data_IF_022629229455
#
_entry.id   IF_022629229455
#
_cell.length_a   1.000
_cell.length_b   1.000
_cell.length_c   1.000
_cell.angle_alpha   90.00
_cell.angle_beta   90.00
_cell.angle_gamma   90.00
#
_symmetry.space_group_name_H-M   'P 1'
#
loop_
_entity.id
_entity.type
_entity.pdbx_description
1 polymer ?
#
# COMPACT_ATOMS: atom_id res chain seq x y z
N UNK A 1 -18.56 -9.87 7.77
CA UNK A 1 -17.25 -9.31 8.17
C UNK A 1 -18.09 -7.61 8.83
N UNK A 2 -18.50 -6.87 8.17
CA UNK A 2 -18.58 -5.48 8.62
C UNK A 2 -19.89 -5.54 9.89
N UNK A 3 -20.97 -6.32 9.84
CA UNK A 3 -21.81 -6.14 10.64
C UNK A 3 -21.11 -7.34 12.00
N UNK A 4 -20.53 -8.06 11.96
CA UNK A 4 -19.75 -9.02 13.16
C UNK A 4 -18.69 -8.35 13.65
N UNK A 5 -18.35 -7.07 12.98
CA UNK A 5 -17.38 -6.23 13.62
C UNK A 5 -18.50 -5.09 14.42
N UNK A 6 -18.96 -5.01 13.75
CA UNK A 6 -20.00 -3.53 14.19
C UNK A 6 -20.76 -4.22 16.13
N UNK A 7 -20.95 -5.75 15.61
CA UNK A 7 -21.27 -6.44 17.24
C UNK A 7 -20.55 -6.63 18.15
N UNK A 8 -19.58 -6.18 17.64
CA UNK A 8 -18.55 -6.52 18.89
C UNK A 8 -17.42 -4.87 19.36
N UNK A 9 -17.17 -3.78 18.19
CA UNK A 9 -17.08 -2.86 18.53
C UNK A 9 -18.26 -1.95 18.42
N UNK A 10 -18.50 -0.79 19.47
CA UNK A 10 -19.48 0.52 19.29
C UNK A 10 -19.04 1.61 18.26
N UNK A 11 -17.41 1.25 18.30
CA UNK A 11 -17.48 2.45 17.02
C UNK A 11 -15.92 1.95 16.08
N UNK A 12 -15.96 2.43 15.23
CA UNK A 12 -15.15 2.37 14.15
C UNK A 12 -14.19 4.06 13.68
N UNK A 13 -12.91 3.56 13.93
CA UNK A 13 -12.33 5.01 13.92
C UNK A 13 -10.82 4.59 13.33
N UNK A 14 -10.50 3.51 12.82
CA UNK A 14 -9.60 3.41 11.71
C UNK A 14 -9.41 2.41 10.86
N UNK A 15 -9.28 2.34 9.67
CA UNK A 15 -8.93 1.22 8.40
C UNK A 15 -7.35 1.19 7.96
N UNK A 16 -7.00 -0.18 8.20
CA UNK A 16 -5.54 -0.10 7.42
C UNK A 16 -6.11 -0.99 6.03
N UNK A 17 -6.24 -0.54 4.99
CA UNK A 17 -6.08 -1.29 3.50
C UNK A 17 -4.88 -1.81 3.02
N UNK A 18 -4.64 -3.07 3.88
CA UNK A 18 -3.44 -3.71 3.35
C UNK A 18 -3.00 -4.53 2.43
N UNK A 19 -4.69 -5.26 1.99
CA UNK A 19 -4.80 -6.51 1.19
C UNK A 19 -4.81 -6.04 -0.49
N UNK A 20 -3.00 -6.96 -0.98
CA UNK A 20 -2.60 -6.83 -2.11
C UNK A 20 -1.88 -8.46 -2.63
N UNK A 21 -1.88 -8.45 -4.19
CA UNK A 21 -1.46 -9.26 -4.54
C UNK A 21 -0.54 -8.45 -5.64
N UNK A 22 0.87 -9.55 -6.02
CA UNK A 22 1.33 -8.95 -7.13
C UNK A 22 1.95 -10.08 -7.98
N UNK A 23 2.02 -10.04 -9.37
CA UNK A 23 1.82 -10.47 -10.16
C UNK A 23 2.39 -10.06 -11.66
N UNK A 24 3.53 -10.58 -12.46
CA UNK A 24 4.34 -10.24 -13.58
C UNK A 24 3.73 -10.35 -14.82
N UNK A 25 3.79 -9.72 -15.96
CA UNK A 25 3.45 -9.95 -17.44
C UNK A 25 4.17 -9.49 -18.37
N UNK A 26 4.91 -11.03 -19.56
CA UNK A 26 5.69 -10.54 -20.68
C UNK A 26 5.07 -9.66 -21.51
N UNK A 27 3.50 -9.82 -21.51
CA UNK A 27 2.70 -8.87 -22.45
C UNK A 27 2.29 -7.52 -21.55
N UNK A 28 2.83 -6.57 -21.64
CA UNK A 28 2.33 -5.42 -20.82
C UNK A 28 1.19 -4.90 -20.86
N UNK A 29 0.41 -5.49 -22.20
CA UNK A 29 -1.21 -4.85 -22.18
C UNK A 29 -2.21 -6.06 -21.99
N UNK A 30 -1.80 -7.36 -21.05
CA UNK A 30 -2.32 -7.92 -20.61
C UNK A 30 -3.40 -7.53 -19.56
N UNK A 31 -4.91 -7.50 -20.06
CA UNK A 31 -6.30 -6.93 -19.57
C UNK A 31 -6.54 -8.05 -18.46
N UNK A 32 -6.57 -8.76 -19.13
CA UNK A 32 -6.74 -10.13 -17.56
C UNK A 32 -5.89 -9.90 -16.18
N UNK A 33 -4.66 -9.75 -16.46
CA UNK A 33 -4.07 -9.46 -15.32
C UNK A 33 -4.38 -8.03 -14.61
N UNK A 34 -4.56 -7.06 -15.63
CA UNK A 34 -5.07 -5.87 -15.30
C UNK A 34 -5.82 -5.69 -14.13
N UNK A 35 -7.18 -6.40 -14.44
CA UNK A 35 -8.33 -7.03 -14.33
C UNK A 35 -8.50 -7.43 -12.90
N UNK A 36 -7.82 -8.72 -12.71
CA UNK A 36 -7.47 -9.61 -11.91
C UNK A 36 -6.65 -8.65 -10.72
N UNK A 37 -5.54 -8.23 -11.01
CA UNK A 37 -5.14 -7.00 -10.26
C UNK A 37 -5.82 -6.09 -9.28
N UNK A 38 -6.56 -5.62 -10.60
CA UNK A 38 -7.47 -4.12 -9.91
C UNK A 38 -8.85 -4.45 -8.95
N UNK A 39 -9.21 -5.86 -9.04
CA UNK A 39 -10.11 -6.07 -8.12
C UNK A 39 -9.76 -6.02 -6.55
N UNK A 40 -8.30 -6.42 -6.83
CA UNK A 40 -7.67 -6.68 -4.90
C UNK A 40 -6.75 -5.50 -4.59
N UNK A 41 -5.58 -5.26 -5.54
CA UNK A 41 -4.99 -3.96 -5.19
C UNK A 41 -6.19 -2.53 -5.27
N UNK A 42 -6.93 -2.68 -5.95
CA UNK A 42 -7.67 -1.16 -6.08
C UNK A 42 -9.66 -1.36 -5.56
N UNK A 43 -10.49 -1.77 -6.19
CA UNK A 43 -11.64 -1.80 -5.60
C UNK A 43 -11.65 -2.21 -4.54
N UNK A 44 -10.87 -3.54 -3.77
CA UNK A 44 -10.79 -3.91 -3.16
C UNK A 44 -10.52 -2.81 -1.54
N UNK A 45 -9.96 -1.65 -2.12
CA UNK A 45 -9.76 -0.57 -0.67
C UNK A 45 -10.77 0.66 -1.02
N UNK A 46 -11.59 0.27 -2.05
CA UNK A 46 -12.72 0.96 -2.11
C UNK A 46 -13.39 0.66 -1.23
N UNK A 47 -13.78 -0.48 -1.80
CA UNK A 47 -15.34 -1.41 -1.31
C UNK A 47 -15.13 -1.65 0.19
N UNK A 48 -14.60 -1.69 0.58
CA UNK A 48 -14.03 -1.57 2.17
C UNK A 48 -13.72 -0.42 3.08
N UNK A 49 -13.27 0.85 2.25
CA UNK A 49 -13.25 2.06 2.71
C UNK A 49 -14.94 2.43 3.00
N UNK A 50 -15.73 2.16 1.59
CA UNK A 50 -17.38 2.27 0.94
C UNK A 50 -17.74 1.91 2.79
N UNK A 51 -17.55 0.57 3.21
CA UNK A 51 -18.71 0.00 4.36
C UNK A 51 -18.26 0.44 5.26
N UNK A 52 -16.66 0.87 5.92
CA UNK A 52 -15.82 1.42 6.51
C UNK A 52 -16.71 3.09 7.25
N UNK A 53 -17.30 3.91 5.96
CA UNK A 53 -17.83 4.99 6.06
C UNK A 53 -19.02 5.29 6.27
N UNK A 54 -19.96 4.14 6.41
CA UNK A 54 -20.93 3.65 7.08
C UNK A 54 -21.20 4.08 8.72
N UNK A 55 -20.18 3.32 9.51
CA UNK A 55 -19.75 2.66 10.39
C UNK A 55 -18.90 4.05 11.57
N UNK A 56 -18.30 5.15 10.75
CA UNK A 56 -16.96 6.01 11.03
C UNK A 56 -17.72 7.12 10.56
N UNK A 57 -17.53 8.25 11.49
CA UNK A 57 -17.89 9.98 11.10
C UNK A 57 -16.72 10.60 11.70
N UNK A 58 -15.52 9.93 12.03
CA UNK A 58 -14.40 10.47 12.75
C UNK A 58 -13.65 9.26 13.02
N UNK A 59 -12.09 9.91 12.13
CA UNK A 59 -11.03 8.99 11.84
C UNK A 59 -10.21 8.67 11.08
N UNK A 60 -9.86 7.87 11.06
CA UNK A 60 -8.44 7.42 9.74
C UNK A 60 -8.18 6.67 9.17
N UNK A 61 -7.67 6.37 8.00
CA UNK A 61 -7.73 6.08 6.95
C UNK A 61 -5.92 5.71 6.32
N UNK A 62 -5.74 4.16 6.87
CA UNK A 62 -4.16 4.08 5.70
C UNK A 62 -4.03 3.06 4.84
N UNK A 63 -4.27 3.54 3.26
CA UNK A 63 -3.86 2.51 2.26
C UNK A 63 -1.70 1.84 2.43
N UNK A 64 -2.34 0.81 2.27
CA UNK A 64 -0.81 0.51 2.07
C UNK A 64 -0.82 0.25 0.16
N UNK A 65 0.07 1.21 0.11
CA UNK A 65 0.65 1.17 -1.50
C UNK A 65 1.95 0.75 -1.78
N UNK A 66 3.16 0.91 -2.38
CA UNK A 66 4.01 0.75 -2.99
C UNK A 66 4.71 2.05 -3.65
N UNK A 67 6.36 1.86 -3.43
CA UNK A 67 7.00 2.48 -4.31
C UNK A 67 6.66 2.21 -5.72
N UNK A 68 6.30 1.13 -6.07
CA UNK A 68 6.28 1.43 -8.06
C UNK A 68 5.00 1.86 -8.20
N UNK A 69 3.90 2.24 -6.82
CA UNK A 69 2.86 3.77 -6.93
C UNK A 69 3.51 4.93 -7.28
N UNK A 70 4.43 4.96 -7.13
CA UNK A 70 5.44 6.79 -7.33
C UNK A 70 5.74 6.55 -9.03
N UNK A 71 5.97 7.91 -9.24
CA UNK A 71 6.38 8.32 -10.95
C UNK A 71 7.55 7.96 -11.10
N UNK A 72 7.65 6.62 -12.16
CA UNK A 72 8.86 6.47 -12.86
C UNK A 72 9.22 5.34 -11.73
N UNK A 73 8.45 4.63 -10.84
CA UNK A 73 8.99 3.87 -10.10
C UNK A 73 8.63 2.22 -10.44
N UNK A 74 9.03 1.08 -10.66
CA UNK A 74 8.58 -0.16 -11.16
C UNK A 74 9.23 -0.67 -12.43
N UNK A 75 8.77 -2.14 -12.56
CA UNK A 75 9.17 -2.72 -14.05
C UNK A 75 8.31 -2.80 -15.04
N UNK A 76 8.62 -2.81 -16.33
CA UNK A 76 7.89 -3.25 -16.96
C UNK A 76 6.83 -4.55 -17.10
N UNK A 77 7.65 -5.58 -16.55
CA UNK A 77 6.55 -6.86 -16.44
C UNK A 77 5.89 -6.71 -14.84
N UNK A 78 5.87 -5.40 -14.49
CA UNK A 78 5.25 -5.36 -12.73
C UNK A 78 4.14 -4.63 -13.97
N UNK A 79 3.56 -3.76 -14.96
CA UNK A 79 2.78 -2.59 -15.02
C UNK A 79 1.54 -2.35 -14.58
N UNK A 80 1.41 -3.09 -14.35
CA UNK A 80 -0.34 -3.61 -13.92
C UNK A 80 -0.43 -3.17 -12.63
N UNK A 81 0.57 -3.43 -11.88
CA UNK A 81 0.63 -3.59 -10.13
C UNK A 81 1.16 -1.99 -10.09
N UNK A 82 2.15 -1.74 -10.76
CA UNK A 82 2.65 -0.41 -10.34
C UNK A 82 1.51 0.58 -10.68
N UNK A 83 0.57 0.47 -12.16
CA UNK A 83 -0.59 1.38 -12.48
C UNK A 83 -1.66 1.64 -11.39
N UNK A 84 -1.90 0.27 -11.10
CA UNK A 84 -2.65 -0.07 -9.57
C UNK A 84 -2.47 0.87 -8.49
N UNK A 85 -1.41 0.46 -8.04
CA UNK A 85 -0.60 1.09 -6.95
C UNK A 85 -0.64 2.78 -7.13
N UNK A 86 -0.58 3.55 -8.24
CA UNK A 86 -0.44 4.66 -8.25
C UNK A 86 -1.89 5.25 -8.22
N UNK A 87 -2.58 4.31 -8.97
CA UNK A 87 -4.13 4.84 -8.89
C UNK A 87 -4.50 4.87 -7.24
N UNK A 88 -4.02 3.87 -6.12
CA UNK A 88 -4.21 4.15 -5.31
C UNK A 88 -3.62 5.11 -4.29
N UNK A 89 -2.87 5.73 -4.77
CA UNK A 89 -2.31 6.92 -4.49
C UNK A 89 -2.92 7.80 -4.70
N UNK A 90 -3.32 7.99 -5.97
CA UNK A 90 -4.60 8.94 -6.52
C UNK A 90 -5.79 9.46 -5.43
N UNK A 91 -6.39 8.01 -5.17
CA UNK A 91 -7.63 7.76 -4.59
C UNK A 91 -7.20 8.07 -3.27
N UNK A 92 -6.27 7.90 -2.07
CA UNK A 92 -5.91 8.26 -1.20
C UNK A 92 -5.99 9.77 -1.21
N UNK A 93 -5.15 10.41 -2.10
CA UNK A 93 -5.01 12.23 -2.10
C UNK A 93 -6.37 12.99 -2.20
N UNK A 94 -7.18 12.13 -2.71
CA UNK A 94 -8.54 12.67 -3.42
C UNK A 94 -9.29 12.63 -2.67
N UNK A 95 -9.82 11.09 -2.03
CA UNK A 95 -10.43 10.94 -0.86
C UNK A 95 -9.80 11.64 0.61
N UNK A 96 -9.11 11.83 0.88
CA UNK A 96 -8.27 12.96 1.84
C UNK A 96 -9.13 14.32 1.98
N UNK A 97 -8.93 14.88 1.09
CA UNK A 97 -9.93 16.24 0.36
C UNK A 97 -11.23 16.04 0.55
N UNK A 98 -11.88 14.77 0.21
CA UNK A 98 -13.63 14.83 0.51
C UNK A 98 -13.64 14.22 1.60
N UNK A 99 -13.27 13.80 2.68
CA UNK A 99 -13.24 13.41 3.93
C UNK A 99 -12.82 14.06 5.06
N UNK A 100 -11.95 15.03 4.25
CA UNK A 100 -11.25 16.27 5.93
C UNK A 100 -12.44 17.05 6.51
N UNK A 101 -12.27 17.54 7.43
CA UNK A 101 -11.01 17.08 8.14
C UNK A 101 -11.69 16.20 9.21
N UNK A 102 -12.57 15.42 9.64
CA UNK A 102 -13.46 14.47 10.45
C UNK A 102 -12.40 13.21 10.06
N UNK A 103 -12.12 12.92 8.80
CA UNK A 103 -11.08 11.45 8.80
C UNK A 103 -10.21 11.82 7.47
N UNK A 104 -8.82 11.82 8.37
CA UNK A 104 -7.59 11.72 7.58
C UNK A 104 -7.27 10.22 7.17
N UNK A 105 -6.99 11.25 5.44
CA UNK A 105 -6.49 9.37 5.10
C UNK A 105 -5.17 9.94 4.07
N UNK A 106 -4.32 8.56 4.69
CA UNK A 106 -2.95 8.69 4.15
C UNK A 106 -2.58 7.08 3.72
N UNK A 107 -1.32 7.26 2.96
CA UNK A 107 -0.75 5.85 2.44
C UNK A 107 0.56 5.78 2.77
N UNK A 108 1.13 4.33 3.26
CA UNK A 108 2.13 4.39 3.15
C UNK A 108 2.80 3.49 1.68
N UNK A 109 3.98 4.08 1.36
CA UNK A 109 4.61 3.01 0.02
C UNK A 109 5.71 2.63 0.61
N UNK A 110 5.85 1.14 0.87
CA UNK A 110 6.82 0.65 0.94
C UNK A 110 8.03 -0.03 -0.10
N UNK A 111 8.96 -0.06 0.03
CA UNK A 111 9.89 -0.99 -0.73
C UNK A 111 9.83 -2.69 -1.11
N UNK A 112 10.88 -3.74 -0.69
CA UNK A 112 11.09 -4.75 -0.51
C UNK A 112 11.08 -4.93 0.69
N UNK A 113 9.78 -5.71 1.03
CA UNK A 113 9.50 -5.89 2.49
C UNK A 113 9.36 -7.49 3.00
N UNK A 114 10.23 -8.12 3.63
CA UNK A 114 10.50 -9.01 3.57
C UNK A 114 9.09 -10.06 4.22
N UNK A 115 7.64 -10.41 3.41
CA UNK A 115 6.52 -11.22 3.00
C UNK A 115 7.02 -12.39 3.56
N UNK A 116 5.98 -13.10 3.92
CA UNK A 116 5.85 -15.12 3.76
C UNK A 116 6.22 -15.46 2.26
N UNK A 117 5.58 -14.58 1.51
CA UNK A 117 6.10 -14.89 0.13
C UNK A 117 7.38 -15.09 -0.17
N UNK A 118 8.27 -14.24 0.26
CA UNK A 118 10.11 -14.08 0.37
C UNK A 118 10.57 -14.69 0.92
N UNK A 119 9.55 -15.40 1.90
CA UNK A 119 10.52 -16.53 3.23
C UNK A 119 10.31 -17.66 2.39
N UNK A 120 9.83 -17.97 1.30
CA UNK A 120 10.53 -19.37 1.14
C UNK A 120 11.51 -19.15 -0.06
N UNK A 121 12.15 -18.13 -0.25
CA UNK A 121 13.88 -18.11 -0.90
C UNK A 121 14.35 -18.45 -0.01
N UNK A 122 15.75 -18.70 -0.50
CA UNK A 122 17.08 -18.95 0.25
C UNK A 122 18.08 -18.02 0.35
N UNK A 123 18.69 -17.67 1.60
CA UNK A 123 19.37 -17.21 2.08
C UNK A 123 19.99 -16.25 1.26
N UNK A 124 20.45 -16.93 0.23
CA UNK A 124 21.62 -15.63 -0.80
C UNK A 124 20.51 -15.26 -1.66
N UNK A 125 19.44 -15.54 -2.14
CA UNK A 125 17.90 -15.17 -3.14
C UNK A 125 17.92 -13.94 -2.15
N UNK A 126 17.51 -14.12 -0.60
CA UNK A 126 17.15 -13.04 -0.46
C UNK A 126 18.61 -11.57 0.00
N UNK A 127 19.75 -11.98 -0.04
CA UNK A 127 20.82 -11.10 0.29
C UNK A 127 20.68 -10.53 -1.37
N UNK A 128 20.75 -11.04 -2.44
CA UNK A 128 21.01 -10.51 -4.00
C UNK A 128 19.40 -9.63 -3.82
N UNK A 129 18.34 -9.82 -3.38
CA UNK A 129 17.33 -8.94 -3.74
C UNK A 129 17.28 -7.93 -2.93
N UNK A 130 17.31 -7.97 -1.60
CA UNK A 130 17.81 -7.11 -0.43
C UNK A 130 18.53 -5.87 -0.75
N UNK A 131 19.88 -6.37 -1.67
CA UNK A 131 20.44 -5.57 -2.05
C UNK A 131 20.32 -4.91 -3.29
N UNK A 132 19.59 -4.96 -3.72
CA UNK A 132 18.62 -3.85 -4.60
C UNK A 132 18.02 -2.37 -4.33
N UNK A 133 18.21 -2.42 -2.44
CA UNK A 133 17.46 -1.17 -2.10
C UNK A 133 19.55 -0.60 -1.52
N UNK A 134 19.32 1.04 -1.36
CA UNK A 134 20.46 1.43 -0.86
C UNK A 134 20.45 1.18 0.42
N UNK A 135 19.57 0.74 1.46
CA UNK A 135 20.01 -0.19 2.40
C UNK A 135 19.77 -1.23 2.50
N UNK A 136 21.00 -2.27 2.17
CA UNK A 136 21.12 -3.43 1.59
C UNK A 136 21.01 -4.64 2.38
N UNK A 137 19.36 -4.23 2.27
CA UNK A 137 18.77 -5.65 3.02
C UNK A 137 16.83 -5.27 2.61
N UNK A 138 16.14 -6.53 2.76
CA UNK A 138 14.55 -6.08 3.17
C UNK A 138 14.92 -5.43 4.19
N UNK A 139 13.47 -4.35 3.88
CA UNK A 139 12.55 -3.85 4.75
C UNK A 139 11.69 -4.92 5.63
N UNK A 140 11.58 -4.95 7.56
CA UNK A 140 11.24 -5.42 7.89
C UNK A 140 9.26 -5.10 8.35
N UNK A 141 8.86 -6.28 7.98
CA UNK A 141 7.41 -5.77 8.53
C UNK A 141 6.93 -4.68 9.52
N UNK A 142 7.62 -4.77 10.67
CA UNK A 142 7.30 -4.36 11.70
C UNK A 142 7.58 -2.83 11.37
N UNK A 143 8.86 -2.52 10.57
CA UNK A 143 9.06 -0.98 9.69
C UNK A 143 8.39 -0.17 8.84
N UNK A 144 7.38 -0.92 8.18
CA UNK A 144 6.04 -0.86 7.61
C UNK A 144 4.67 -0.74 8.84
N UNK A 145 4.83 -1.36 9.69
CA UNK A 145 3.96 -1.59 11.00
C UNK A 145 4.21 -0.05 11.46
N UNK A 146 5.08 0.28 12.02
CA UNK A 146 5.73 1.64 12.90
C UNK A 146 5.12 2.78 12.19
N UNK A 147 5.55 2.83 10.59
CA UNK A 147 4.85 3.66 9.82
C UNK A 147 3.78 4.19 9.38
N UNK A 148 2.69 3.04 9.11
CA UNK A 148 1.71 3.18 9.56
C UNK A 148 1.05 3.70 10.99
N UNK A 149 1.54 3.07 12.11
CA UNK A 149 1.48 3.61 13.14
C UNK A 149 1.56 5.46 13.56
N UNK A 150 2.99 5.55 13.23
CA UNK A 150 2.96 7.12 12.86
C UNK A 150 2.24 8.02 12.32
N UNK A 151 1.52 7.27 11.00
CA UNK A 151 0.47 7.95 10.30
C UNK A 151 -1.03 8.17 11.20
N UNK A 152 -1.69 7.41 11.63
CA UNK A 152 -2.87 7.22 12.57
C UNK A 152 -2.26 8.23 13.70
N UNK A 153 -0.81 8.24 14.70
CA UNK A 153 -0.81 9.05 15.35
C UNK A 153 -0.93 10.85 14.93
N UNK A 154 -0.57 10.97 13.45
CA UNK A 154 -0.44 12.42 13.38
C UNK A 154 -1.28 12.98 12.50
N UNK A 155 -2.06 13.91 13.41
CA UNK A 155 -3.30 14.61 12.94
C UNK A 155 -2.84 15.98 12.15
N UNK A 156 -1.72 16.13 11.46
CA UNK A 156 -1.42 17.55 10.78
C UNK A 156 -1.26 16.48 9.56
N UNK A 157 -1.16 15.26 9.02
CA UNK A 157 -1.05 14.94 7.85
C UNK A 157 -2.46 14.14 7.37
N UNK A 158 -2.77 14.88 6.06
CA UNK A 158 -3.77 14.10 5.16
C UNK A 158 -3.33 14.18 3.65
N UNK A 159 -3.61 13.42 2.95
CA UNK A 159 -3.60 13.26 1.53
C UNK A 159 -1.84 12.63 1.61
N UNK A 160 -1.05 12.75 2.42
CA UNK A 160 0.67 12.01 2.39
C UNK A 160 0.39 10.72 2.04
N UNK A 161 2.06 10.59 1.38
CA UNK A 161 2.23 9.10 0.56
C UNK A 161 3.53 8.87 1.30
N UNK A 162 3.55 8.08 2.48
CA UNK A 162 5.13 7.91 3.44
C UNK A 162 5.63 6.66 2.60
N UNK A 163 6.67 7.09 1.86
CA UNK A 163 7.75 5.99 1.40
C UNK A 163 8.48 5.52 2.31
N UNK A 164 8.66 4.28 2.51
CA UNK A 164 9.39 3.58 3.32
C UNK A 164 10.04 2.19 1.76
N UNK A 165 11.10 2.99 1.43
CA UNK A 165 11.70 1.83 0.93
C UNK A 165 13.06 1.59 0.47
N UNK A 166 14.01 1.98 1.94
CA UNK A 166 15.49 1.19 1.47
C UNK A 166 16.50 1.93 0.71
N UNK A 167 15.56 3.18 0.07
CA UNK A 167 16.54 3.82 -0.69
C UNK A 167 16.36 3.47 -2.63
N UNK A 168 15.36 2.14 -2.54
CA UNK A 168 15.25 1.55 -3.86
C UNK A 168 14.82 2.81 -4.89
N UNK A 169 14.29 3.67 -4.63
CA UNK A 169 13.66 4.58 -5.73
C UNK A 169 15.33 6.03 -5.90
N UNK A 170 15.76 6.13 -5.15
CA UNK A 170 17.38 6.67 -5.24
C UNK A 170 18.40 5.78 -5.85
N UNK A 171 18.04 4.81 -6.32
CA UNK A 171 19.08 4.04 -6.57
C UNK A 171 20.05 3.96 -8.00
N UNK A 172 20.67 4.83 -8.14
CA UNK A 172 21.21 4.89 -9.58
C UNK A 172 21.93 3.26 -9.97
N UNK A 173 21.03 3.15 -11.21
CA UNK A 173 21.36 1.70 -12.04
C UNK A 173 22.57 1.95 -12.89
N UNK A 174 23.78 2.07 -12.20
CA UNK A 174 24.68 1.98 -13.19
C UNK A 174 25.38 0.79 -14.23
#
# INVERSE_FOLDING_TARGET
MFSEISSKFSKLDILVNNAGIYEESQNKNDTKLFEKLFQTNFLGAVRITEQFLKYCDEGKIVNVSSIHGELGHGKPEGIAYASLKSALNSYTRILAKSLSPKILVNAVAPGKTLTPEWGKLTPEEKTIIGNTQLIDRFIEPNEVADSIVFLLKNDAMCGSILTIDGGMGLKVVS
#
